data_IF_023893166966
#
_entry.id   IF_023893166966
#
_cell.length_a   1.000
_cell.length_b   1.000
_cell.length_c   1.000
_cell.angle_alpha   90.00
_cell.angle_beta   90.00
_cell.angle_gamma   90.00
#
_symmetry.space_group_name_H-M   'P 1'
#
loop_
_entity.id
_entity.type
_entity.pdbx_description
1 polymer ?
#
# COMPACT_ATOMS: atom_id res chain seq x y z
N UNK A 1 -14.32 -85.37 -6.53
CA UNK A 1 -15.39 -84.47 -6.64
C UNK A 1 -14.74 -83.71 -5.02
N UNK A 2 -14.23 -82.76 -4.60
CA UNK A 2 -13.29 -82.55 -3.22
C UNK A 2 -14.19 -80.89 -3.41
N UNK A 3 -14.79 -80.83 -2.03
CA UNK A 3 -15.50 -78.96 -1.66
C UNK A 3 -14.17 -77.81 -1.59
N UNK A 4 -14.06 -76.61 -1.79
CA UNK A 4 -13.77 -75.96 -0.96
C UNK A 4 -14.45 -75.17 -0.28
N UNK A 5 -13.43 -74.84 0.80
CA UNK A 5 -13.94 -73.23 1.77
C UNK A 5 -14.39 -73.66 2.93
N UNK A 6 -13.75 -72.81 4.27
CA UNK A 6 -14.55 -71.47 4.46
C UNK A 6 -13.75 -70.48 4.53
N UNK A 7 -14.19 -68.93 4.52
CA UNK A 7 -13.26 -67.86 4.26
C UNK A 7 -13.06 -67.65 5.64
N UNK A 8 -11.81 -67.33 6.39
CA UNK A 8 -11.62 -66.76 7.42
C UNK A 8 -11.46 -65.06 7.24
N UNK A 9 -12.05 -64.04 7.91
CA UNK A 9 -12.07 -62.93 7.29
C UNK A 9 -10.68 -62.63 8.02
N UNK A 10 -10.09 -61.70 6.86
CA UNK A 10 -8.33 -61.05 7.05
C UNK A 10 -8.60 -60.09 8.10
N UNK A 11 -8.62 -59.82 8.81
CA UNK A 11 -8.57 -59.24 9.89
C UNK A 11 -7.44 -57.76 9.53
N UNK A 12 -7.96 -56.81 9.29
CA UNK A 12 -6.85 -55.96 8.96
C UNK A 12 -6.47 -55.25 9.46
N UNK A 13 -5.09 -55.09 10.30
CA UNK A 13 -4.54 -54.96 11.38
C UNK A 13 -4.19 -53.52 11.57
N UNK A 14 -5.12 -53.46 13.08
CA UNK A 14 -5.34 -51.68 12.79
C UNK A 14 -3.85 -51.18 13.45
N UNK A 15 -3.04 -51.58 13.76
CA UNK A 15 -1.67 -50.84 13.67
C UNK A 15 -1.15 -50.75 12.09
N UNK A 16 -1.49 -51.41 10.85
CA UNK A 16 -0.97 -51.20 9.96
C UNK A 16 -1.91 -49.94 9.08
N UNK A 17 -2.84 -49.77 9.87
CA UNK A 17 -3.97 -48.24 9.47
C UNK A 17 -3.50 -46.86 10.55
N UNK A 18 -3.15 -47.16 11.00
CA UNK A 18 -2.69 -45.89 12.07
C UNK A 18 -1.32 -45.93 11.34
N UNK A 19 -0.25 -46.82 10.76
CA UNK A 19 1.08 -46.33 10.31
C UNK A 19 0.81 -45.64 9.14
N UNK A 20 -0.61 -45.68 7.71
CA UNK A 20 -0.17 -45.01 7.06
C UNK A 20 -1.18 -43.43 7.46
N UNK A 21 -1.88 -43.81 8.13
CA UNK A 21 -2.41 -41.98 9.02
C UNK A 21 -1.40 -41.50 9.74
N UNK A 22 -0.17 -41.80 10.20
CA UNK A 22 1.09 -41.37 10.93
C UNK A 22 1.49 -40.55 9.81
N UNK A 23 1.60 -41.00 8.25
CA UNK A 23 2.62 -40.39 7.16
C UNK A 23 1.47 -39.26 6.74
N UNK A 24 0.12 -39.07 6.60
CA UNK A 24 -0.43 -38.85 5.91
C UNK A 24 -0.91 -37.16 6.92
N UNK A 25 -0.87 -37.00 7.67
CA UNK A 25 -0.98 -35.81 8.56
C UNK A 25 -0.28 -34.84 8.13
N UNK A 26 1.57 -35.07 8.39
CA UNK A 26 2.48 -34.02 8.22
C UNK A 26 2.23 -33.67 6.97
N UNK A 27 2.11 -34.21 5.42
CA UNK A 27 2.04 -33.79 4.14
C UNK A 27 0.86 -32.95 3.84
N UNK A 28 -0.19 -33.16 5.07
CA UNK A 28 -1.87 -32.31 4.50
C UNK A 28 -0.88 -31.17 5.43
N UNK A 29 -0.85 -31.42 5.98
CA UNK A 29 -0.41 -29.79 7.05
C UNK A 29 0.87 -29.24 6.08
N UNK A 30 1.72 -29.61 5.61
CA UNK A 30 2.79 -29.13 4.79
C UNK A 30 2.13 -28.46 3.73
N UNK A 31 1.47 -29.56 2.68
CA UNK A 31 0.52 -28.72 1.61
C UNK A 31 0.09 -27.84 1.93
N UNK A 32 -1.39 -27.52 2.90
CA UNK A 32 -1.92 -26.68 3.26
C UNK A 32 -0.91 -25.36 3.94
N UNK A 33 0.28 -25.38 4.48
CA UNK A 33 0.49 -24.48 4.61
C UNK A 33 1.57 -23.41 3.52
N UNK A 34 1.97 -24.43 2.39
CA UNK A 34 2.74 -23.97 1.59
C UNK A 34 1.93 -22.35 1.02
N UNK A 35 0.55 -22.83 0.00
CA UNK A 35 -0.27 -21.60 -0.09
C UNK A 35 0.53 -20.42 0.65
N UNK A 36 0.01 -20.65 2.20
CA UNK A 36 0.36 -19.03 2.57
C UNK A 36 1.56 -18.70 2.57
N UNK A 37 2.78 -19.44 2.81
CA UNK A 37 4.29 -19.04 1.99
C UNK A 37 4.21 -18.32 0.97
N UNK A 38 3.61 -19.26 -0.02
CA UNK A 38 3.58 -18.30 -1.52
C UNK A 38 3.17 -17.03 -1.96
N UNK A 39 2.12 -16.41 -0.83
CA UNK A 39 1.72 -15.57 -0.87
C UNK A 39 2.30 -14.63 -0.14
N UNK A 40 3.46 -14.73 0.81
CA UNK A 40 4.06 -14.16 1.52
C UNK A 40 5.35 -13.05 0.77
N UNK A 41 5.19 -13.16 -0.72
CA UNK A 41 6.39 -12.38 -1.12
C UNK A 41 6.27 -11.12 -1.50
N UNK A 42 6.31 -9.99 -0.14
CA UNK A 42 6.12 -8.56 -0.79
C UNK A 42 6.65 -8.11 -1.98
N UNK A 43 6.35 -7.63 -2.53
CA UNK A 43 6.78 -7.21 -4.13
C UNK A 43 7.05 -5.71 -3.69
N UNK A 44 8.48 -5.61 -3.43
CA UNK A 44 9.06 -4.14 -3.37
C UNK A 44 8.86 -3.09 -4.68
N UNK A 45 8.20 -1.84 -3.99
CA UNK A 45 8.05 -1.02 -5.13
C UNK A 45 9.28 0.24 -5.43
N UNK A 46 10.60 -0.22 -5.16
CA UNK A 46 11.02 0.87 -4.76
C UNK A 46 11.34 2.43 -4.24
N UNK A 47 12.39 3.02 -4.56
CA UNK A 47 12.23 3.84 -3.52
C UNK A 47 11.10 5.00 -4.37
N UNK A 48 10.30 5.11 -3.84
CA UNK A 48 9.14 6.27 -3.82
C UNK A 48 9.46 7.31 -2.97
N UNK A 49 9.29 8.62 -3.77
CA UNK A 49 9.29 9.85 -2.42
C UNK A 49 8.03 10.21 -2.71
N UNK A 50 7.27 11.30 -1.57
CA UNK A 50 6.95 12.13 -1.42
C UNK A 50 6.94 13.31 -1.07
N UNK A 51 7.49 14.31 -1.65
CA UNK A 51 7.93 15.83 -1.63
C UNK A 51 6.83 16.65 -1.73
N UNK A 52 6.88 17.54 -0.22
CA UNK A 52 6.24 19.05 -0.78
C UNK A 52 7.04 19.66 -1.18
N UNK A 53 5.92 20.31 -1.84
CA UNK A 53 6.33 21.48 -3.02
C UNK A 53 5.24 22.91 -2.62
N UNK A 54 6.00 24.31 -2.93
CA UNK A 54 5.57 24.93 -2.57
C UNK A 54 4.35 25.69 -3.65
N UNK A 55 4.65 25.70 -4.33
CA UNK A 55 3.99 25.43 -6.23
C UNK A 55 4.89 27.09 -6.35
N UNK A 56 3.78 28.14 -7.39
CA UNK A 56 4.15 29.20 -7.25
C UNK A 56 2.87 30.18 -7.26
N UNK A 57 3.89 31.01 -5.95
CA UNK A 57 2.88 32.53 -5.98
C UNK A 57 1.68 33.11 -7.31
N UNK A 58 0.32 32.81 -7.33
CA UNK A 58 -0.52 33.36 -7.87
C UNK A 58 -0.55 32.34 -8.93
N UNK A 59 -0.03 31.28 -9.65
CA UNK A 59 0.25 30.38 -10.44
C UNK A 59 -0.02 28.98 -10.22
N UNK A 60 0.14 28.49 -9.01
CA UNK A 60 0.45 27.21 -8.73
C UNK A 60 0.31 27.10 -6.96
N UNK A 61 -0.67 26.58 -6.79
CA UNK A 61 -1.17 26.09 -5.21
C UNK A 61 0.28 25.22 -4.63
N UNK A 62 0.28 25.07 -3.69
CA UNK A 62 1.20 24.50 -2.60
C UNK A 62 0.66 22.53 -2.81
N UNK A 63 1.43 22.05 -2.43
CA UNK A 63 1.39 20.46 -2.77
C UNK A 63 2.20 19.47 -2.38
N UNK A 64 2.20 18.42 -3.06
CA UNK A 64 2.92 17.42 -3.20
C UNK A 64 2.96 16.30 -4.21
N UNK A 65 4.64 16.08 -4.69
CA UNK A 65 5.20 15.45 -5.87
C UNK A 65 4.90 14.13 -4.82
N UNK A 66 4.42 13.00 -5.41
CA UNK A 66 4.51 11.92 -5.46
C UNK A 66 5.28 11.18 -6.44
N UNK A 67 6.41 10.43 -6.76
CA UNK A 67 7.21 10.24 -7.70
C UNK A 67 7.39 8.58 -7.31
N UNK A 68 7.08 7.46 -7.99
CA UNK A 68 7.03 6.37 -8.55
C UNK A 68 8.57 5.79 -8.31
N UNK A 69 9.11 4.54 -7.14
CA UNK A 69 9.99 4.59 -7.58
C UNK A 69 10.29 3.76 -8.67
N UNK A 70 11.77 2.88 -8.79
CA UNK A 70 11.62 2.31 -10.39
C UNK A 70 10.88 0.83 -10.33
N UNK A 71 9.82 0.86 -9.94
CA UNK A 71 8.69 -0.21 -9.87
C UNK A 71 7.62 1.00 -10.01
N UNK A 72 6.50 0.62 -10.35
CA UNK A 72 5.09 1.22 -10.41
C UNK A 72 4.70 1.47 -9.20
N UNK A 73 4.09 2.60 -8.46
CA UNK A 73 3.25 2.76 -7.36
C UNK A 73 2.07 2.17 -7.91
N UNK A 74 1.52 0.59 -6.60
CA UNK A 74 0.12 -0.34 -6.95
C UNK A 74 -0.92 0.57 -7.09
N UNK A 75 -2.20 0.44 -7.37
CA UNK A 75 -3.51 0.85 -7.06
C UNK A 75 -3.51 0.39 -5.66
N UNK A 76 -4.32 1.33 -4.92
CA UNK A 76 -4.57 1.13 -3.61
C UNK A 76 -3.68 2.41 -2.77
N UNK A 77 -2.89 2.40 -3.51
CA UNK A 77 -1.77 3.44 -2.84
C UNK A 77 -2.41 4.51 -1.68
N UNK A 78 -2.33 4.91 -0.67
CA UNK A 78 -3.54 5.81 0.35
C UNK A 78 -1.97 7.23 0.49
N UNK A 79 -2.53 8.91 0.04
CA UNK A 79 -1.64 9.38 0.64
C UNK A 79 -2.53 10.16 1.26
N UNK A 80 -2.54 10.42 2.37
CA UNK A 80 -3.01 10.81 3.61
C UNK A 80 -2.40 12.64 3.78
N UNK A 81 -3.36 13.90 3.68
CA UNK A 81 -2.50 15.06 4.02
C UNK A 81 -3.04 15.69 5.22
N UNK A 82 -2.35 16.25 6.42
CA UNK A 82 -3.03 16.45 7.21
C UNK A 82 -2.41 17.81 7.25
N UNK A 83 -3.59 18.85 7.45
CA UNK A 83 -2.88 20.62 7.81
C UNK A 83 -3.49 21.09 9.51
N UNK A 84 -2.26 21.67 9.69
CA UNK A 84 -2.43 22.16 10.76
C UNK A 84 -2.14 24.07 10.76
N UNK A 85 -2.54 24.92 11.65
CA UNK A 85 -2.62 26.32 11.53
C UNK A 85 -3.91 26.73 10.73
N UNK A 86 -4.36 26.05 9.98
CA UNK A 86 -5.71 26.39 9.16
C UNK A 86 -7.06 25.59 9.61
N UNK A 87 -8.11 26.10 9.12
CA UNK A 87 -9.47 25.71 9.24
C UNK A 87 -9.69 24.32 7.78
N UNK A 88 -9.26 25.12 6.87
CA UNK A 88 -9.55 24.17 6.06
C UNK A 88 -8.06 24.10 4.75
N UNK A 89 -7.92 22.80 4.43
CA UNK A 89 -6.70 22.54 3.57
C UNK A 89 -6.95 23.03 2.11
N UNK A 90 -8.31 23.41 1.62
CA UNK A 90 -8.77 23.47 0.34
C UNK A 90 -9.13 22.24 -0.53
N UNK A 91 -9.22 22.77 -1.51
CA UNK A 91 -9.70 21.58 -2.76
C UNK A 91 -8.32 20.80 -3.11
N UNK A 92 -7.98 19.36 -3.33
CA UNK A 92 -7.41 19.47 -3.91
C UNK A 92 -6.99 18.22 -5.49
N UNK A 93 -6.60 19.06 -6.30
CA UNK A 93 -6.11 18.79 -8.05
C UNK A 93 -5.22 17.35 -7.91
N UNK A 94 -5.52 16.53 -9.17
CA UNK A 94 -4.17 15.54 -9.06
C UNK A 94 -3.90 15.82 -10.68
N UNK A 95 -2.44 15.58 -10.89
CA UNK A 95 -2.25 15.86 -12.26
C UNK A 95 -1.00 14.09 -12.49
N UNK A 96 -0.61 14.24 -13.66
CA UNK A 96 0.02 13.04 -13.69
C UNK A 96 0.01 11.89 -13.61
N UNK A 97 -1.29 11.21 -12.89
CA UNK A 97 -1.97 10.10 -13.00
C UNK A 97 -3.04 10.32 -12.80
N UNK A 98 -4.41 9.08 -11.85
CA UNK A 98 -5.62 8.94 -11.65
C UNK A 98 -5.13 8.75 -10.03
N UNK A 99 -6.09 9.29 -9.85
CA UNK A 99 -6.84 9.03 -8.17
C UNK A 99 -7.74 9.57 -7.66
N UNK A 100 -8.02 9.08 -6.83
CA UNK A 100 -9.84 10.22 -6.09
C UNK A 100 -9.43 10.85 -4.64
N UNK A 101 -9.94 11.91 -4.56
CA UNK A 101 -9.32 12.80 -3.40
C UNK A 101 -10.72 12.68 -3.03
N UNK A 102 -10.66 11.79 -1.35
CA UNK A 102 -11.48 11.75 -0.47
C UNK A 102 -11.57 12.68 0.75
N UNK A 103 -12.35 13.78 0.93
CA UNK A 103 -12.66 14.98 1.83
C UNK A 103 -12.79 14.60 3.43
N UNK A 104 -12.12 13.71 4.54
CA UNK A 104 -12.42 13.46 5.76
C UNK A 104 -12.75 14.15 6.68
N UNK A 105 -12.11 15.86 6.45
CA UNK A 105 -12.45 16.57 7.52
C UNK A 105 -11.74 18.15 6.89
N UNK A 106 -12.32 18.79 7.69
CA UNK A 106 -11.54 20.50 6.99
C UNK A 106 -9.90 20.59 6.74
N UNK A 107 -9.72 19.23 7.53
CA UNK A 107 -7.86 19.54 7.47
C UNK A 107 -7.34 18.29 6.82
N UNK A 108 -8.37 17.33 6.46
CA UNK A 108 -7.89 16.09 6.36
C UNK A 108 -7.99 15.66 5.12
N UNK A 109 -7.55 14.72 3.86
CA UNK A 109 -7.41 14.41 3.02
C UNK A 109 -6.89 13.10 2.83
N UNK A 110 -8.04 12.41 2.16
CA UNK A 110 -7.07 10.71 1.68
C UNK A 110 -7.50 11.17 -0.05
N UNK A 111 -5.86 10.70 -0.15
CA UNK A 111 -6.17 10.95 -2.31
C UNK A 111 -5.60 9.33 -2.12
N UNK A 112 -6.02 8.52 -3.01
CA UNK A 112 -6.22 7.22 -2.83
C UNK A 112 -5.90 6.52 -5.07
N UNK A 113 -4.95 6.19 -5.00
CA UNK A 113 -4.50 5.76 -6.58
C UNK A 113 -5.63 5.11 -7.13
N UNK A 114 -6.26 5.28 -8.55
CA UNK A 114 -7.13 4.53 -8.97
C UNK A 114 -6.63 3.61 -10.59
N UNK A 115 -5.51 4.26 -9.98
CA UNK A 115 -4.44 3.51 -11.31
C UNK A 115 -3.35 2.89 -10.72
N UNK A 116 -2.43 2.27 -11.42
CA UNK A 116 -0.81 2.62 -10.90
C UNK A 116 -0.02 3.56 -11.36
N UNK A 117 0.35 3.81 -10.47
CA UNK A 117 1.42 5.28 -10.95
C UNK A 117 3.17 4.47 -11.63
N UNK A 118 2.84 4.65 -13.16
CA UNK A 118 4.22 4.04 -14.14
C UNK A 118 5.50 4.27 -13.08
N UNK A 119 6.41 3.70 -13.37
CA UNK A 119 7.95 3.54 -12.57
C UNK A 119 8.87 4.69 -13.02
N UNK A 120 8.78 5.88 -11.89
CA UNK A 120 9.57 6.97 -12.08
C UNK A 120 8.58 8.30 -12.73
N UNK A 121 7.20 7.82 -13.36
CA UNK A 121 6.62 8.65 -13.16
C UNK A 121 6.25 9.14 -11.57
N UNK A 122 5.80 10.73 -12.10
CA UNK A 122 5.44 11.96 -11.01
C UNK A 122 3.61 12.10 -10.85
N UNK A 123 2.87 12.12 -9.99
CA UNK A 123 1.53 12.55 -9.28
C UNK A 123 1.77 13.62 -8.67
N UNK A 124 1.50 14.62 -9.40
CA UNK A 124 1.20 16.03 -8.34
C UNK A 124 -0.19 15.99 -7.94
N UNK A 125 0.02 16.94 -6.56
CA UNK A 125 -1.27 16.70 -5.71
C UNK A 125 -1.34 18.52 -5.35
N UNK A 126 -2.23 19.13 -5.89
CA UNK A 126 -2.08 20.96 -5.55
C UNK A 126 -3.21 21.05 -5.12
N UNK A 127 -3.19 21.84 -3.94
CA UNK A 127 -4.15 22.69 -2.73
C UNK A 127 -4.47 24.00 -3.49
N UNK A 128 -5.78 24.25 -3.28
CA UNK A 128 -5.90 25.54 -3.73
C UNK A 128 -5.81 26.64 -2.36
N UNK A 129 -5.41 26.00 -1.40
CA UNK A 129 -4.52 27.14 -0.55
C UNK A 129 -3.61 28.51 -1.03
N UNK A 130 -4.18 29.12 -0.42
CA UNK A 130 -3.07 30.67 -0.68
C UNK A 130 -1.33 30.37 -0.34
N UNK A 131 -0.13 30.44 -0.59
CA UNK A 131 0.50 31.00 0.05
C UNK A 131 0.46 32.04 1.41
N UNK A 132 0.19 33.08 1.04
CA UNK A 132 -0.48 33.99 2.02
C UNK A 132 -1.51 34.03 3.03
N UNK A 133 -1.32 32.69 3.39
CA UNK A 133 -1.54 32.11 4.70
C UNK A 133 -0.75 31.14 5.68
N UNK A 134 -1.05 31.56 7.05
CA UNK A 134 0.37 30.59 7.76
C UNK A 134 -0.97 28.83 7.45
N UNK A 135 0.15 28.14 7.43
CA UNK A 135 -0.22 26.67 7.07
C UNK A 135 1.24 25.68 7.64
N UNK A 136 0.79 24.51 7.89
CA UNK A 136 1.53 23.19 7.64
C UNK A 136 0.51 22.31 7.06
N UNK A 137 1.11 21.57 6.22
CA UNK A 137 0.80 20.63 5.72
C UNK A 137 1.92 19.64 5.81
N UNK A 138 1.25 18.17 6.16
CA UNK A 138 2.14 17.26 5.89
C UNK A 138 1.42 15.64 5.29
N UNK A 139 2.23 15.05 4.03
CA UNK A 139 1.42 13.95 3.51
C UNK A 139 1.68 13.01 3.74
N UNK A 140 1.52 11.47 3.82
CA UNK A 140 1.66 10.22 4.52
C UNK A 140 1.60 9.56 3.26
N UNK A 141 2.18 8.84 2.82
CA UNK A 141 1.77 8.23 1.80
C UNK A 141 1.91 6.56 2.13
N UNK A 142 1.10 5.59 1.78
CA UNK A 142 1.05 3.98 3.28
C UNK A 142 0.48 3.20 1.60
N UNK A 143 1.11 1.86 1.44
CA UNK A 143 0.85 1.46 0.45
C UNK A 143 0.21 0.09 0.86
N UNK A 144 -0.62 -0.52 -0.46
CA UNK A 144 -1.40 -1.48 0.33
C UNK A 144 -0.91 -2.74 0.60
N UNK A 145 -1.67 -3.99 1.24
CA UNK A 145 -0.89 -4.89 1.73
C UNK A 145 -0.49 -5.55 0.54
N UNK A 146 0.74 -6.47 1.06
CA UNK A 146 1.18 -7.23 -0.21
C UNK A 146 2.13 -6.17 -0.87
N UNK A 147 2.92 -5.16 -0.95
CA UNK A 147 3.91 -4.48 -1.19
C UNK A 147 4.55 -3.87 0.02
N UNK A 148 5.86 -3.76 -0.95
CA UNK A 148 6.67 -2.85 0.66
C UNK A 148 7.65 -1.85 -0.30
N UNK A 149 7.96 -0.71 0.39
CA UNK A 149 8.87 0.29 0.16
C UNK A 149 10.68 -0.29 -0.29
N UNK A 150 11.33 0.70 -0.68
CA UNK A 150 12.76 0.21 -0.84
C UNK A 150 13.07 0.66 0.80
N UNK A 151 14.08 0.61 1.04
CA UNK A 151 15.13 1.00 2.14
C UNK A 151 15.36 2.60 2.08
N UNK A 152 15.20 3.11 1.27
CA UNK A 152 15.95 4.35 0.91
C UNK A 152 13.88 5.34 0.17
N UNK A 153 13.08 4.24 0.29
CA UNK A 153 11.81 5.53 -0.02
C UNK A 153 11.38 6.87 1.09
N UNK A 154 11.04 7.61 0.81
CA UNK A 154 10.47 8.89 1.70
C UNK A 154 8.88 8.17 1.81
N UNK A 155 7.98 7.84 2.66
CA UNK A 155 6.80 7.94 2.38
C UNK A 155 6.28 9.03 2.85
N UNK A 156 7.08 10.24 3.11
CA UNK A 156 6.42 11.46 3.68
C UNK A 156 6.92 12.61 3.64
N UNK A 157 6.14 13.33 3.07
CA UNK A 157 7.02 15.09 3.14
C UNK A 157 6.33 16.10 3.73
N UNK A 158 6.53 17.15 3.82
CA UNK A 158 5.52 18.47 4.47
C UNK A 158 5.79 19.55 3.72
N UNK A 159 4.97 20.95 3.78
CA UNK A 159 4.87 22.19 3.12
C UNK A 159 4.46 22.79 4.40
N UNK A 160 5.24 24.03 4.36
CA UNK A 160 5.18 25.05 5.74
C UNK A 160 5.01 26.76 4.92
N UNK A 161 4.17 26.97 5.27
CA UNK A 161 4.17 28.72 4.59
C UNK A 161 3.77 29.79 6.31
N UNK A 162 4.90 30.62 6.79
CA UNK A 162 4.76 31.64 7.55
C UNK A 162 4.31 32.58 6.99
N UNK A 163 3.25 32.93 5.76
CA UNK A 163 2.96 33.91 4.85
C UNK A 163 4.05 34.68 4.04
N UNK A 164 4.90 34.57 4.91
CA UNK A 164 6.46 35.35 3.88
C UNK A 164 7.17 34.47 3.45
N UNK A 165 7.54 33.10 4.05
CA UNK A 165 8.07 32.25 3.28
C UNK A 165 7.15 30.86 3.15
N UNK A 166 7.33 29.97 1.97
CA UNK A 166 6.82 28.65 1.82
C UNK A 166 8.31 27.81 1.71
N UNK A 167 8.17 26.85 2.71
CA UNK A 167 8.76 25.82 2.38
C UNK A 167 8.52 24.17 2.58
N UNK A 168 9.12 23.35 1.40
CA UNK A 168 8.76 21.87 1.33
C UNK A 168 9.83 20.82 1.26
N UNK A 169 9.65 19.51 2.36
CA UNK A 169 10.84 18.74 2.23
C UNK A 169 10.17 17.64 2.07
#
# INVERSE_FOLDING_TARGET
MTAASPNSPKTIDRRNLVKGAAWSVPVIALATAAPFASSSQLVNVGNFRVVGDCGVLALLGPGFEVTAGAQPLPIGTQIDIVGSGIANIGLFSVTGGTANVNVLSGNTRRITLTAALPANATLELRTTLSISVAFNLAATATLPTGFTAGSTAKPSGAVNSTLVLCSGT
#
